data_IF_928996980512
#
_entry.id   IF_928996980512
#
_cell.length_a   1.000
_cell.length_b   1.000
_cell.length_c   1.000
_cell.angle_alpha   90.00
_cell.angle_beta   90.00
_cell.angle_gamma   90.00
#
_symmetry.space_group_name_H-M   'P 1'
#
loop_
_entity.id
_entity.type
_entity.pdbx_description
1 polymer ?
#
# COMPACT_ATOMS: atom_id res chain seq x y z
N UNK A 1 -17.81 -0.39 -3.61
CA UNK A 1 -16.88 0.51 -4.48
C UNK A 1 -16.22 0.97 -2.80
N UNK A 2 -14.67 0.42 -3.04
CA UNK A 2 -13.45 0.65 -1.99
C UNK A 2 -13.49 2.01 -1.82
N UNK A 3 -12.85 2.41 -0.65
CA UNK A 3 -12.23 4.08 -0.18
C UNK A 3 -11.03 4.44 -1.26
N UNK A 4 -10.19 3.13 -1.56
CA UNK A 4 -9.54 3.54 -2.37
C UNK A 4 -9.72 4.01 -4.03
N UNK A 5 -10.91 3.46 -4.42
CA UNK A 5 -11.18 3.83 -5.66
C UNK A 5 -11.35 5.14 -5.68
N UNK A 6 -12.31 5.25 -4.86
CA UNK A 6 -12.42 6.80 -4.36
C UNK A 6 -11.86 8.29 -4.16
N UNK A 7 -10.40 7.43 -3.60
CA UNK A 7 -9.77 8.51 -3.34
C UNK A 7 -8.46 8.88 -4.18
N UNK A 8 -8.28 8.28 -5.04
CA UNK A 8 -7.47 7.86 -5.97
C UNK A 8 -5.91 7.82 -5.76
N UNK A 9 -6.28 6.76 -4.92
CA UNK A 9 -5.00 5.98 -3.74
C UNK A 9 -4.54 4.66 -4.35
N UNK A 10 -4.98 4.21 -5.43
CA UNK A 10 -5.41 2.71 -6.08
C UNK A 10 -3.51 2.83 -6.69
N UNK A 11 -3.53 3.63 -7.71
CA UNK A 11 -1.89 3.84 -8.30
C UNK A 11 -0.89 3.26 -7.17
N UNK A 12 -0.98 3.94 -6.14
CA UNK A 12 0.25 3.78 -4.96
C UNK A 12 0.55 2.53 -4.57
N UNK A 13 -0.89 1.70 -4.44
CA UNK A 13 -0.74 0.10 -3.83
C UNK A 13 -0.07 -0.28 -5.26
N UNK A 14 -0.60 -0.41 -5.96
CA UNK A 14 -0.63 -1.15 -7.85
C UNK A 14 1.36 -0.74 -7.62
N UNK A 15 1.81 0.25 -7.54
CA UNK A 15 3.15 0.53 -7.81
C UNK A 15 4.12 -0.17 -6.28
N UNK A 16 3.45 0.31 -5.11
CA UNK A 16 3.79 -1.09 -4.17
C UNK A 16 4.18 -2.35 -4.44
N UNK A 17 2.75 -2.44 -5.11
CA UNK A 17 3.25 -4.41 -5.09
C UNK A 17 3.86 -4.56 -6.32
N UNK A 18 3.77 -3.84 -7.38
CA UNK A 18 4.71 -3.70 -8.84
C UNK A 18 6.32 -3.86 -8.17
N UNK A 19 6.73 -2.75 -7.23
CA UNK A 19 8.08 -2.62 -6.49
C UNK A 19 8.47 -3.35 -5.94
N UNK A 20 7.39 -4.52 -4.90
CA UNK A 20 7.55 -5.91 -4.03
C UNK A 20 7.82 -6.93 -5.20
N UNK A 21 7.17 -6.89 -6.38
CA UNK A 21 7.13 -7.97 -7.38
C UNK A 21 8.19 -7.77 -7.90
N UNK A 22 8.92 -7.20 -8.36
CA UNK A 22 10.15 -6.73 -8.78
C UNK A 22 11.26 -6.94 -8.00
N UNK A 23 11.46 -6.21 -6.79
CA UNK A 23 12.10 -7.00 -5.81
C UNK A 23 12.39 -8.37 -5.53
N UNK A 24 11.18 -9.05 -5.10
CA UNK A 24 11.68 -10.50 -5.14
C UNK A 24 11.23 -10.77 -6.55
N UNK A 25 11.71 -10.43 -8.11
CA UNK A 25 11.88 -11.12 -9.18
C UNK A 25 13.02 -11.12 -9.28
N UNK A 26 14.02 -9.96 -8.72
CA UNK A 26 15.34 -9.82 -9.09
C UNK A 26 16.40 -10.49 -8.05
N UNK A 27 15.95 -10.55 -7.14
CA UNK A 27 16.51 -11.65 -5.97
C UNK A 27 15.96 -13.27 -6.02
N UNK A 28 15.17 -13.68 -6.83
CA UNK A 28 14.98 -14.84 -7.65
C UNK A 28 15.97 -14.96 -8.83
N UNK A 29 16.14 -14.00 -9.69
CA UNK A 29 17.18 -14.28 -11.25
C UNK A 29 18.23 -14.07 -10.64
N UNK A 30 18.50 -13.66 -9.55
CA UNK A 30 20.33 -13.80 -8.99
C UNK A 30 20.35 -15.06 -8.59
N UNK A 31 19.74 -15.77 -7.81
CA UNK A 31 19.54 -17.15 -7.60
C UNK A 31 20.08 -17.96 -8.77
N UNK A 32 19.59 -18.00 -10.19
CA UNK A 32 19.73 -18.09 -11.37
C UNK A 32 20.67 -17.92 -11.55
N UNK A 33 21.13 -16.56 -11.97
CA UNK A 33 22.52 -16.04 -12.36
C UNK A 33 23.65 -16.23 -11.49
N UNK A 34 23.93 -16.93 -10.57
CA UNK A 34 24.73 -16.63 -9.22
C UNK A 34 26.27 -16.60 -9.80
N UNK A 35 26.21 -17.73 -11.03
CA UNK A 35 27.71 -18.35 -11.39
C UNK A 35 28.25 -16.90 -12.36
N UNK A 36 27.24 -16.95 -13.34
CA UNK A 36 27.74 -15.98 -14.78
C UNK A 36 28.06 -14.38 -14.45
N UNK A 37 27.41 -13.96 -13.38
CA UNK A 37 27.45 -12.39 -13.23
C UNK A 37 28.22 -12.20 -12.46
N UNK A 38 28.76 -12.86 -11.51
CA UNK A 38 30.05 -12.45 -10.87
C UNK A 38 29.68 -11.65 -9.39
N UNK A 39 30.79 -11.95 -8.26
CA UNK A 39 30.49 -11.60 -6.68
C UNK A 39 30.45 -9.88 -6.64
N UNK A 40 30.87 -9.23 -6.91
CA UNK A 40 30.54 -7.52 -7.00
C UNK A 40 29.10 -6.83 -7.47
N UNK A 41 28.30 -7.91 -8.25
CA UNK A 41 27.13 -6.94 -9.12
C UNK A 41 26.00 -7.98 -8.28
N UNK A 42 26.68 -8.75 -7.77
CA UNK A 42 26.00 -9.42 -7.00
C UNK A 42 25.48 -8.85 -5.32
N UNK A 43 26.95 -8.69 -5.01
CA UNK A 43 26.77 -7.79 -3.38
C UNK A 43 26.12 -6.15 -3.77
N UNK A 44 25.67 -6.05 -5.31
CA UNK A 44 25.14 -4.51 -5.49
C UNK A 44 24.00 -4.80 -5.63
N UNK A 45 23.42 -5.46 -5.97
CA UNK A 45 21.54 -6.24 -5.70
C UNK A 45 21.48 -6.67 -4.72
N UNK A 46 22.08 -7.18 -3.66
CA UNK A 46 21.87 -7.64 -2.67
C UNK A 46 21.74 -6.34 -1.62
N UNK A 47 23.02 -5.55 -1.15
CA UNK A 47 22.63 -4.16 -0.54
C UNK A 47 21.12 -3.06 -0.98
N UNK A 48 21.15 -3.00 -2.51
CA UNK A 48 20.01 -2.46 -3.40
C UNK A 48 19.05 -2.63 -2.76
N UNK A 49 18.92 -4.22 -2.60
CA UNK A 49 17.48 -4.68 -2.59
C UNK A 49 17.27 -4.23 -0.70
N UNK A 50 18.32 -4.51 -0.14
CA UNK A 50 17.87 -4.09 1.16
C UNK A 50 17.79 -2.47 2.16
N UNK A 51 18.32 -1.92 1.00
CA UNK A 51 17.72 -0.46 1.33
C UNK A 51 16.54 -0.06 0.22
N UNK A 52 15.97 -0.57 -0.51
CA UNK A 52 14.63 -0.42 -1.54
C UNK A 52 13.99 -0.86 -1.17
N UNK A 53 13.35 -2.22 -0.54
CA UNK A 53 12.60 -2.98 0.16
C UNK A 53 12.21 -1.75 1.57
N UNK A 54 12.72 -1.71 2.46
CA UNK A 54 12.08 -1.05 3.32
C UNK A 54 12.47 0.97 3.34
N UNK A 55 12.94 0.68 2.37
CA UNK A 55 12.28 2.31 1.50
C UNK A 55 10.83 2.80 1.22
N UNK A 56 10.73 1.51 0.18
CA UNK A 56 9.44 1.36 -0.55
C UNK A 56 8.52 1.34 0.53
N UNK A 57 8.15 0.52 1.80
CA UNK A 57 7.58 -0.34 2.88
C UNK A 57 7.47 1.43 3.63
N UNK A 58 7.98 2.47 3.94
CA UNK A 58 8.08 3.39 4.52
C UNK A 58 7.10 4.18 3.45
N UNK A 59 7.73 4.74 2.53
CA UNK A 59 6.66 5.53 1.50
C UNK A 59 5.80 4.81 1.40
N UNK A 60 5.05 3.81 1.19
CA UNK A 60 4.07 3.00 0.51
C UNK A 60 2.69 3.33 1.93
N UNK A 61 3.97 3.26 3.23
CA UNK A 61 3.17 3.32 4.62
C UNK A 61 2.93 4.98 5.08
N UNK A 62 3.49 6.05 4.27
CA UNK A 62 3.27 7.11 4.44
C UNK A 62 2.10 7.56 3.62
N UNK A 63 2.28 7.48 2.63
CA UNK A 63 1.88 7.57 1.06
C UNK A 63 0.43 7.41 0.84
N UNK A 64 -0.17 6.23 1.21
CA UNK A 64 -1.36 5.83 1.42
C UNK A 64 -2.47 5.66 2.76
N UNK A 65 -2.54 7.52 2.43
CA UNK A 65 -2.77 7.60 4.30
C UNK A 65 -4.69 8.54 3.66
N UNK A 66 -5.51 8.22 4.59
CA UNK A 66 -6.92 8.90 5.09
C UNK A 66 -6.80 10.03 4.08
N UNK A 67 -7.58 10.75 2.89
CA UNK A 67 -7.53 12.34 2.84
C UNK A 67 -8.21 12.92 3.69
N UNK A 68 -9.00 12.81 4.52
CA UNK A 68 -9.98 13.19 5.50
C UNK A 68 -9.24 13.39 6.86
N UNK A 69 -8.54 12.59 7.80
CA UNK A 69 -8.13 12.24 8.82
C UNK A 69 -6.40 12.49 8.58
N UNK A 70 -5.42 12.02 7.79
CA UNK A 70 -4.40 11.34 7.39
C UNK A 70 -4.18 10.04 8.17
N UNK A 71 -5.13 9.31 8.75
CA UNK A 71 -4.59 7.73 9.01
C UNK A 71 -3.62 7.18 8.02
N UNK A 72 -2.51 6.47 8.68
CA UNK A 72 -1.40 5.71 7.67
C UNK A 72 -2.70 4.24 7.38
N UNK A 73 -3.34 4.22 6.33
CA UNK A 73 -4.28 2.75 6.12
C UNK A 73 -3.07 1.69 5.70
N UNK A 74 -2.43 1.77 5.12
CA UNK A 74 -1.22 0.45 4.92
C UNK A 74 -0.58 0.32 6.85
N UNK A 75 0.24 1.62 7.33
CA UNK A 75 0.17 0.78 8.33
C UNK A 75 -0.68 -0.26 9.70
N UNK A 76 -2.02 0.34 9.17
CA UNK A 76 -3.21 0.29 10.41
C UNK A 76 -3.12 -1.51 9.66
N UNK A 77 -3.09 -1.84 8.39
CA UNK A 77 -3.69 -3.11 8.20
C UNK A 77 -2.73 -3.55 8.53
N UNK A 78 -1.64 -3.55 8.45
CA UNK A 78 -0.09 -4.06 8.57
C UNK A 78 -0.05 -4.71 10.04
N UNK A 79 -0.32 -3.57 10.83
CA UNK A 79 0.03 -3.90 12.23
C UNK A 79 -1.18 -4.44 12.92
N UNK A 80 -2.99 -4.31 12.73
CA UNK A 80 -3.64 -4.32 13.24
C UNK A 80 -4.54 -6.02 12.47
N UNK A 81 -4.14 -6.04 11.23
CA UNK A 81 -5.14 -6.77 10.41
C UNK A 81 -4.27 -7.74 10.00
N UNK A 82 -2.91 -7.49 9.81
CA UNK A 82 -1.69 -8.46 9.98
C UNK A 82 -1.09 -8.86 7.90
N UNK A 83 0.10 -9.37 7.47
CA UNK A 83 0.57 -9.25 6.70
C UNK A 83 0.23 -10.24 5.53
N UNK A 84 -1.13 -11.32 5.98
CA UNK A 84 -1.57 -11.55 5.19
C UNK A 84 -2.48 -11.41 4.35
N UNK A 85 -3.54 -10.71 5.10
CA UNK A 85 -4.80 -9.97 4.68
C UNK A 85 -5.19 -8.44 4.71
N UNK A 86 -4.09 -8.13 4.81
CA UNK A 86 -4.23 -6.91 4.66
C UNK A 86 -4.60 -6.17 3.09
N UNK A 87 -3.99 -7.05 2.46
CA UNK A 87 -4.23 -6.29 0.99
C UNK A 87 -5.79 -6.61 0.58
N UNK A 88 -6.48 -7.80 1.20
CA UNK A 88 -7.80 -8.00 0.83
C UNK A 88 -8.31 -6.80 1.45
N UNK A 89 -8.29 -6.75 2.85
CA UNK A 89 -8.82 -5.88 3.70
C UNK A 89 -8.91 -4.33 2.83
N UNK A 90 -7.56 -3.97 2.60
CA UNK A 90 -7.38 -2.47 2.12
C UNK A 90 -8.19 -2.52 1.04
N UNK A 91 -8.77 -3.63 0.12
CA UNK A 91 -9.40 -3.37 -1.37
C UNK A 91 -10.59 -3.63 -0.98
N UNK A 92 -11.11 -4.12 0.23
CA UNK A 92 -12.87 -4.07 0.83
C UNK A 92 -12.99 -3.42 1.33
N UNK A 93 -12.21 -2.48 1.87
CA UNK A 93 -12.76 -1.09 3.09
C UNK A 93 -13.40 -0.35 2.53
N UNK A 94 -14.69 -0.06 2.81
CA UNK A 94 -14.97 1.41 2.22
C UNK A 94 -15.24 2.70 3.12
N UNK A 95 -14.66 2.31 4.13
CA UNK A 95 -14.49 3.46 5.02
C UNK A 95 -13.23 3.82 6.00
N UNK A 96 -12.83 4.72 6.21
CA UNK A 96 -12.07 4.73 7.02
C UNK A 96 -11.77 4.31 8.92
N UNK A 97 -11.58 3.53 9.46
CA UNK A 97 -11.93 3.20 10.78
C UNK A 97 -11.15 4.15 11.87
N UNK A 98 -10.82 5.10 11.59
CA UNK A 98 -10.42 6.23 12.48
C UNK A 98 -11.32 7.37 12.27
N UNK A 99 -12.01 7.78 11.28
CA UNK A 99 -13.01 8.95 11.27
C UNK A 99 -14.32 8.52 10.09
N UNK A 100 -14.11 7.06 10.13
CA UNK A 100 -16.11 6.78 9.53
C UNK A 100 -16.37 7.28 7.67
N UNK A 101 -14.89 8.09 7.30
CA UNK A 101 -14.60 8.50 5.64
C UNK A 101 -15.01 7.72 4.90
N UNK A 102 -15.87 7.70 3.81
CA UNK A 102 -16.32 6.86 2.65
C UNK A 102 -16.45 7.06 1.95
N UNK A 103 -15.69 8.37 1.51
CA UNK A 103 -15.57 9.06 -0.04
C UNK A 103 -17.23 9.57 -0.48
N UNK A 104 -18.02 8.99 0.26
CA UNK A 104 -19.31 9.87 -0.09
C UNK A 104 -19.40 11.01 0.49
N UNK A 105 -20.06 12.05 -0.60
CA UNK A 105 -20.76 13.17 0.76
C UNK A 105 -21.83 12.96 1.66
N UNK A 106 -21.89 12.87 2.59
CA UNK A 106 -22.56 12.60 3.61
C UNK A 106 -24.14 13.06 2.74
N UNK A 107 -24.73 12.21 3.11
CA UNK A 107 -26.57 12.69 2.61
C UNK A 107 -26.87 13.69 3.13
N UNK A 108 -26.92 14.76 2.34
CA UNK A 108 -27.88 15.83 2.30
C UNK A 108 -29.42 16.05 3.18
N UNK A 109 -28.92 15.27 4.66
CA UNK A 109 -30.61 14.96 4.73
C UNK A 109 -31.48 16.88 4.94
N UNK A 110 -31.97 16.35 3.81
CA UNK A 110 -33.45 17.55 3.84
C UNK A 110 -33.75 17.43 5.00
N UNK A 111 -33.43 18.44 5.87
CA UNK A 111 -34.91 18.59 6.84
C UNK A 111 -35.93 19.04 6.24
N UNK A 112 -36.61 18.00 6.08
CA UNK A 112 -38.32 18.29 5.92
C UNK A 112 -39.20 19.13 7.06
N UNK A 113 -39.51 20.21 6.51
CA UNK A 113 -40.06 21.33 6.50
C UNK A 113 -41.63 20.50 7.73
N UNK A 114 -41.31 20.71 9.15
CA UNK A 114 -42.78 20.89 9.50
C UNK A 114 -43.35 21.86 10.04
N UNK A 115 -44.68 22.10 9.48
CA UNK A 115 -45.28 22.96 9.55
C UNK A 115 -45.91 23.61 10.71
#
# INVERSE_FOLDING_TARGET
>A
MSLLERSNQRWKIFLFIALMALGAGVTLLQGFLYEPIGRELTLQLVIGGMILLPATFIWAGGSIVCPSCGQRLLFYAITKVGLGTWFVWLMTEEQCPKCGYSGRPAPTGKRKGKR
#
